data_IF_909402964096
#
_entry.id   IF_909402964096
#
_cell.length_a   1.000
_cell.length_b   1.000
_cell.length_c   1.000
_cell.angle_alpha   90.00
_cell.angle_beta   90.00
_cell.angle_gamma   90.00
#
_symmetry.space_group_name_H-M   'P 1'
#
loop_
_entity.id
_entity.type
_entity.pdbx_description
1 polymer ?
#
# COMPACT_ATOMS: atom_id res chain seq x y z
N UNK A 1 46.91 -10.99 -44.99
CA UNK A 1 47.75 -10.43 -43.49
C UNK A 1 47.15 -8.95 -43.52
N UNK A 2 46.71 -8.61 -42.71
CA UNK A 2 46.92 -8.26 -40.85
C UNK A 2 45.87 -8.37 -40.17
N UNK A 3 46.09 -8.51 -38.98
CA UNK A 3 45.78 -8.51 -37.65
C UNK A 3 45.27 -7.61 -37.21
N UNK A 4 44.33 -7.79 -35.83
CA UNK A 4 44.05 -6.57 -34.62
C UNK A 4 43.11 -5.38 -34.59
N UNK A 5 42.75 -5.12 -33.53
CA UNK A 5 42.74 -5.09 -31.90
C UNK A 5 41.10 -4.76 -32.13
N UNK A 6 40.30 -5.12 -30.51
CA UNK A 6 39.33 -4.57 -30.16
C UNK A 6 38.73 -3.40 -29.58
N UNK A 7 37.61 -3.05 -29.77
CA UNK A 7 37.44 -1.64 -28.90
C UNK A 7 35.69 -1.58 -28.92
N UNK A 8 35.29 -2.15 -27.83
CA UNK A 8 33.47 -2.13 -27.47
C UNK A 8 33.37 -0.32 -26.09
N UNK A 9 32.18 -0.24 -26.61
CA UNK A 9 31.84 1.04 -25.90
C UNK A 9 31.32 2.11 -27.41
N UNK A 10 29.64 2.47 -26.88
CA UNK A 10 29.02 3.11 -26.02
C UNK A 10 27.61 2.18 -25.62
N UNK A 11 27.07 2.11 -24.36
CA UNK A 11 26.11 1.93 -24.52
C UNK A 11 24.65 3.63 -24.36
N UNK A 12 24.08 3.04 -25.67
CA UNK A 12 22.56 4.02 -25.58
C UNK A 12 21.69 3.78 -24.86
N UNK A 13 21.88 3.33 -23.86
CA UNK A 13 20.61 3.33 -22.90
C UNK A 13 19.72 4.44 -23.29
N UNK A 14 18.43 4.10 -23.96
CA UNK A 14 17.47 4.85 -24.10
C UNK A 14 16.39 5.36 -22.88
N UNK A 15 17.51 6.43 -22.50
CA UNK A 15 16.46 6.75 -20.73
C UNK A 15 15.28 7.08 -21.60
N UNK A 16 14.09 6.63 -21.22
CA UNK A 16 12.81 6.93 -21.23
C UNK A 16 12.62 7.94 -20.16
N UNK A 17 12.85 9.10 -20.88
CA UNK A 17 12.57 10.49 -19.94
C UNK A 17 11.11 10.11 -19.35
N UNK A 18 11.09 9.65 -17.93
CA UNK A 18 9.72 9.95 -17.42
C UNK A 18 9.92 11.03 -17.29
N UNK A 19 8.60 11.91 -17.60
CA UNK A 19 8.40 13.37 -17.59
C UNK A 19 7.98 13.58 -16.22
N UNK A 20 9.16 13.97 -15.19
CA UNK A 20 8.59 14.25 -13.85
C UNK A 20 8.03 15.89 -14.57
N UNK A 21 6.52 15.96 -14.67
CA UNK A 21 5.95 17.39 -14.36
C UNK A 21 6.44 17.39 -12.73
N UNK A 22 6.61 18.88 -12.84
CA UNK A 22 6.92 19.24 -11.33
C UNK A 22 5.53 19.64 -10.87
N UNK A 23 5.85 18.18 -9.65
CA UNK A 23 4.84 17.42 -9.17
C UNK A 23 4.11 18.31 -8.12
N UNK A 24 3.59 19.55 -8.05
CA UNK A 24 2.98 20.20 -7.24
C UNK A 24 1.42 19.77 -7.09
N UNK A 25 1.47 19.53 -5.77
CA UNK A 25 -0.56 19.42 -5.76
C UNK A 25 -1.06 20.25 -5.18
N UNK A 26 -2.05 20.58 -6.26
CA UNK A 26 -2.92 21.83 -6.24
C UNK A 26 -4.24 21.77 -5.68
N UNK A 27 -5.06 21.97 -4.41
CA UNK A 27 -4.10 22.98 -3.71
C UNK A 27 -2.75 22.40 -2.64
N UNK A 28 -2.24 23.05 -2.40
CA UNK A 28 -1.35 22.20 -1.21
C UNK A 28 -1.25 21.22 -0.04
N UNK A 29 -0.76 19.97 -0.42
CA UNK A 29 -0.57 19.34 0.60
C UNK A 29 -0.70 19.38 2.04
N UNK A 30 -1.55 19.70 3.00
CA UNK A 30 -1.96 19.24 3.79
C UNK A 30 -2.83 18.41 4.80
N UNK A 31 -2.21 16.63 4.78
CA UNK A 31 -2.97 16.32 5.01
C UNK A 31 -2.46 15.64 6.24
N UNK A 32 -4.03 15.02 7.58
CA UNK A 32 -3.85 14.97 8.72
C UNK A 32 -3.62 13.17 8.52
N UNK A 33 -3.19 12.46 9.49
CA UNK A 33 -2.34 11.24 9.50
C UNK A 33 -3.50 10.54 10.42
N UNK A 34 -4.69 9.57 10.14
CA UNK A 34 -4.78 8.56 10.86
C UNK A 34 -4.16 7.64 11.64
N UNK A 35 -4.54 7.08 12.71
CA UNK A 35 -3.49 5.67 13.22
C UNK A 35 -4.23 4.24 13.48
N UNK A 36 -3.35 3.07 13.19
CA UNK A 36 -3.75 1.83 13.58
C UNK A 36 -3.26 1.54 14.64
N UNK A 37 -4.49 0.77 15.48
CA UNK A 37 -4.28 0.52 16.70
C UNK A 37 -3.51 -0.63 16.51
N UNK A 38 -2.33 -0.99 17.54
CA UNK A 38 -1.76 -2.60 16.98
C UNK A 38 -2.40 -3.41 17.94
N UNK A 39 -3.49 -3.77 18.25
CA UNK A 39 -4.56 -4.42 18.27
C UNK A 39 -5.27 -5.10 17.51
N UNK A 40 -5.07 -4.47 16.04
CA UNK A 40 -5.77 -4.59 15.00
C UNK A 40 -5.12 -5.90 14.32
N UNK A 41 -6.13 -6.85 13.95
CA UNK A 41 -5.99 -8.63 13.63
C UNK A 41 -5.48 -8.48 12.03
N UNK A 42 -4.56 -9.11 11.85
CA UNK A 42 -4.38 -9.85 11.16
C UNK A 42 -3.75 -11.21 11.04
N UNK A 43 -4.26 -12.05 10.29
CA UNK A 43 -3.85 -13.64 10.60
C UNK A 43 -4.67 -14.49 9.63
N UNK A 44 -4.04 -15.29 9.64
CA UNK A 44 -4.29 -16.36 8.84
C UNK A 44 -4.87 -17.37 9.44
N UNK A 45 -6.16 -18.13 8.51
CA UNK A 45 -7.31 -18.89 8.96
C UNK A 45 -7.45 -20.02 8.42
N UNK A 46 -7.78 -21.14 8.40
CA UNK A 46 -7.52 -22.35 7.79
C UNK A 46 -8.54 -22.17 6.57
N UNK A 47 -7.91 -23.23 5.51
CA UNK A 47 -8.39 -23.16 4.42
C UNK A 47 -7.84 -22.45 3.23
N UNK A 48 -6.33 -22.09 3.14
CA UNK A 48 -6.08 -20.87 2.48
C UNK A 48 -6.45 -19.63 2.25
N UNK A 49 -6.75 -18.94 3.70
CA UNK A 49 -7.59 -18.16 4.04
C UNK A 49 -6.64 -16.84 5.03
N UNK A 50 -6.97 -15.81 4.41
CA UNK A 50 -6.27 -14.66 5.81
C UNK A 50 -7.95 -13.91 6.53
N UNK A 51 -7.85 -12.79 7.48
CA UNK A 51 -8.94 -12.40 7.65
C UNK A 51 -8.14 -11.01 8.17
N UNK A 52 -8.49 -9.67 7.66
CA UNK A 52 -7.98 -8.38 8.47
C UNK A 52 -9.29 -7.76 9.11
N UNK A 53 -9.01 -7.70 10.65
CA UNK A 53 -9.22 -6.42 11.09
C UNK A 53 -9.00 -5.38 12.20
N UNK A 54 -9.24 -4.12 11.27
CA UNK A 54 -8.58 -3.06 11.77
C UNK A 54 -9.15 -2.14 12.87
N UNK A 55 -8.69 -1.66 13.95
CA UNK A 55 -9.10 -0.56 14.54
C UNK A 55 -8.25 0.83 14.37
N UNK A 56 -8.60 1.56 13.87
CA UNK A 56 -8.11 2.78 13.28
C UNK A 56 -8.87 3.92 14.38
N UNK A 57 -7.76 4.45 14.61
CA UNK A 57 -8.11 6.22 15.35
C UNK A 57 -7.73 7.54 13.88
N UNK A 58 -8.23 8.27 15.30
CA UNK A 58 -8.14 9.57 14.14
C UNK A 58 -6.82 9.79 14.17
N UNK A 59 -6.25 9.73 15.07
CA UNK A 59 -4.54 10.50 14.89
C UNK A 59 -4.81 11.93 15.26
N UNK A 60 -4.28 12.68 14.52
CA UNK A 60 -4.44 14.07 14.37
C UNK A 60 -5.26 14.47 13.32
N UNK A 61 -6.04 13.82 12.93
CA UNK A 61 -7.17 14.00 11.80
C UNK A 61 -8.15 14.73 13.04
N UNK A 62 -8.93 15.84 12.00
CA UNK A 62 -10.13 15.62 12.67
C UNK A 62 -11.24 15.01 12.49
N UNK A 63 -12.26 14.88 13.40
CA UNK A 63 -13.50 13.81 13.76
C UNK A 63 -14.84 14.31 12.67
N UNK A 64 -14.45 15.32 11.91
CA UNK A 64 -15.19 16.05 11.05
C UNK A 64 -14.88 15.57 9.76
N UNK A 65 -13.35 15.09 9.21
CA UNK A 65 -12.86 14.73 8.26
C UNK A 65 -13.79 13.86 7.42
N UNK A 66 -13.42 13.72 6.10
CA UNK A 66 -14.54 12.55 5.56
C UNK A 66 -13.60 12.22 4.44
N UNK A 67 -12.25 12.80 4.09
CA UNK A 67 -11.97 11.55 2.59
C UNK A 67 -10.75 10.65 3.34
N UNK A 68 -11.30 9.18 3.72
CA UNK A 68 -10.31 8.35 3.91
C UNK A 68 -10.32 7.17 2.90
N UNK A 69 -8.83 6.16 3.13
CA UNK A 69 -9.29 5.29 2.00
C UNK A 69 -8.62 4.24 2.87
N UNK A 70 -9.18 3.13 2.92
CA UNK A 70 -9.20 1.64 3.79
C UNK A 70 -8.25 0.96 2.62
N UNK A 71 -7.41 0.02 2.60
CA UNK A 71 -6.48 -0.71 1.92
C UNK A 71 -6.29 -1.98 2.52
N UNK A 72 -5.86 -3.19 1.96
CA UNK A 72 -5.05 -4.17 2.29
C UNK A 72 -4.67 -4.69 1.25
N UNK A 73 -3.31 -4.47 1.31
CA UNK A 73 -2.11 -5.92 0.36
C UNK A 73 -1.39 -7.13 0.84
N UNK A 74 -2.55 -7.95 0.33
CA UNK A 74 -2.42 -9.28 0.74
C UNK A 74 -1.06 -9.88 0.05
N UNK A 75 0.05 -9.58 0.12
CA UNK A 75 1.54 -9.74 -0.28
C UNK A 75 1.90 -11.50 -1.72
N UNK A 76 0.16 -11.21 -2.05
CA UNK A 76 0.70 -12.24 -3.37
C UNK A 76 -0.10 -11.07 -4.54
N UNK A 77 0.04 -9.54 -4.81
CA UNK A 77 0.04 -9.10 -6.18
C UNK A 77 -1.76 -8.52 -5.86
N UNK A 78 -2.55 -9.21 -5.10
CA UNK A 78 -4.18 -8.88 -4.47
C UNK A 78 -4.04 -7.68 -3.69
N UNK A 79 -4.91 -6.59 -4.10
CA UNK A 79 -5.53 -5.83 -3.22
C UNK A 79 -6.49 -5.43 -2.59
N UNK A 80 -7.02 -5.18 -1.87
CA UNK A 80 -8.60 -4.64 -1.82
C UNK A 80 -8.67 -3.23 -1.08
N UNK A 81 -9.34 -2.85 -1.76
CA UNK A 81 -9.46 -0.69 -1.39
C UNK A 81 -10.92 -0.15 -0.95
N UNK A 82 -10.93 0.47 -0.32
CA UNK A 82 -12.27 1.05 -0.06
C UNK A 82 -11.94 2.85 0.26
N UNK A 83 -13.13 3.85 -0.45
CA UNK A 83 -13.44 4.77 0.25
C UNK A 83 -14.12 4.54 1.23
N UNK A 84 -13.81 5.61 2.60
CA UNK A 84 -14.57 5.79 3.89
C UNK A 84 -14.70 7.49 4.26
N UNK A 85 -15.86 7.52 4.38
CA UNK A 85 -16.42 9.00 5.09
C UNK A 85 -15.93 9.60 6.55
N UNK A 86 -15.63 8.48 7.63
CA UNK A 86 -15.32 8.32 8.93
C UNK A 86 -14.25 7.05 9.43
N UNK A 87 -13.65 7.89 9.96
CA UNK A 87 -12.98 6.71 10.69
C UNK A 87 -13.39 5.67 11.28
N UNK A 88 -13.73 3.99 11.10
CA UNK A 88 -14.57 3.24 11.60
C UNK A 88 -13.55 1.54 11.35
N UNK A 89 -14.33 0.86 12.49
CA UNK A 89 -13.52 -0.31 12.17
C UNK A 89 -13.92 -1.39 10.94
N UNK A 90 -12.58 -1.34 9.99
CA UNK A 90 -13.04 -2.46 8.86
C UNK A 90 -13.19 -3.67 8.71
N UNK A 91 -13.26 -4.83 8.14
CA UNK A 91 -12.94 -6.10 7.69
C UNK A 91 -12.73 -6.46 6.70
N UNK A 92 -11.68 -6.90 6.22
CA UNK A 92 -11.43 -8.42 4.65
C UNK A 92 -11.43 -9.71 5.01
N UNK A 93 -11.49 -10.37 3.84
CA UNK A 93 -11.04 -11.54 4.06
C UNK A 93 -10.70 -11.79 2.61
N UNK A 94 -9.55 -12.67 1.93
CA UNK A 94 -8.78 -12.98 0.97
C UNK A 94 -8.85 -14.51 1.03
N UNK A 95 -8.34 -15.21 0.04
CA UNK A 95 -8.03 -16.54 -0.28
C UNK A 95 -6.81 -16.30 -1.19
N UNK A 96 -5.88 -17.24 -0.57
CA UNK A 96 -4.50 -17.22 -1.76
C UNK A 96 -4.66 -19.27 -2.45
N UNK A 97 -3.96 -18.91 -3.80
CA UNK A 97 -4.03 -19.89 -4.69
C UNK A 97 -3.39 -20.87 -4.03
N UNK A 98 -2.27 -20.74 -2.98
CA UNK A 98 -1.34 -21.50 -2.89
C UNK A 98 -1.31 -21.78 -1.36
N UNK A 99 -0.89 -22.45 -0.59
CA UNK A 99 0.06 -22.03 0.84
C UNK A 99 1.11 -21.87 0.91
N UNK A 100 1.60 -21.13 1.89
CA UNK A 100 2.79 -19.99 1.73
C UNK A 100 3.27 -18.80 2.49
N UNK A 101 4.21 -18.28 2.60
CA UNK A 101 4.39 -17.13 3.99
C UNK A 101 4.20 -15.93 3.02
N UNK A 102 3.42 -15.25 3.24
CA UNK A 102 2.72 -13.80 3.12
C UNK A 102 2.73 -12.71 4.13
N UNK A 103 3.19 -11.44 3.43
CA UNK A 103 3.55 -10.25 4.26
C UNK A 103 1.93 -9.29 3.97
N UNK A 104 1.19 -9.79 4.46
CA UNK A 104 -0.62 -8.83 4.73
C UNK A 104 0.20 -7.25 5.44
N UNK A 105 -0.05 -6.18 4.61
CA UNK A 105 -0.11 -4.82 5.10
C UNK A 105 -1.42 -4.35 4.86
N UNK A 106 -1.78 -3.49 6.18
CA UNK A 106 -3.00 -3.08 6.25
C UNK A 106 -2.78 -1.47 6.33
N UNK A 107 -3.30 -0.42 5.17
CA UNK A 107 -3.03 1.18 5.67
C UNK A 107 -4.43 1.35 5.81
N UNK A 108 -4.19 2.87 6.22
CA UNK A 108 -5.32 3.73 6.36
C UNK A 108 -4.96 5.26 6.04
N UNK A 109 -5.83 5.83 5.13
CA UNK A 109 -4.85 6.79 4.26
C UNK A 109 -5.89 7.80 4.60
N UNK A 110 -5.67 9.25 4.83
CA UNK A 110 -6.10 9.99 4.85
C UNK A 110 -5.84 11.07 3.12
N UNK A 111 -6.68 11.03 2.39
CA UNK A 111 -6.89 10.94 0.68
C UNK A 111 -7.75 12.89 0.79
N UNK A 112 -7.45 13.87 0.81
CA UNK A 112 -7.83 15.29 0.63
C UNK A 112 -7.88 15.70 -0.38
N UNK A 113 -6.83 15.25 -1.31
CA UNK A 113 -7.13 15.26 -2.69
C UNK A 113 -6.25 13.92 -3.66
N UNK A 114 -6.41 13.89 -5.02
CA UNK A 114 -6.40 13.10 -5.51
C UNK A 114 -4.68 12.64 -5.88
N UNK A 115 -3.80 13.85 -5.17
CA UNK A 115 -2.42 14.29 -5.45
C UNK A 115 -2.03 13.97 -4.14
N UNK A 116 -3.24 13.92 -2.82
CA UNK A 116 -2.25 14.31 -1.74
C UNK A 116 -2.96 13.13 -0.44
N UNK A 117 -2.05 12.09 -0.24
CA UNK A 117 -2.28 11.48 1.01
C UNK A 117 -1.70 10.91 1.74
N UNK A 118 -1.63 10.69 3.30
CA UNK A 118 -0.56 10.38 3.80
C UNK A 118 -1.86 9.27 5.07
N UNK A 119 -0.56 8.22 5.29
CA UNK A 119 -1.22 6.82 5.45
C UNK A 119 -0.37 6.24 6.45
N UNK A 120 -1.10 6.00 7.70
CA UNK A 120 -0.66 4.91 8.66
C UNK A 120 -0.80 3.39 8.17
N UNK A 121 0.32 2.79 8.08
CA UNK A 121 0.76 1.04 7.55
C UNK A 121 0.84 0.37 8.92
N UNK A 122 0.52 -0.78 8.80
CA UNK A 122 0.58 -2.17 9.70
C UNK A 122 0.99 -3.17 8.65
N UNK A 123 2.35 -4.05 9.06
CA UNK A 123 2.34 -5.05 8.15
C UNK A 123 2.65 -6.12 8.94
N UNK A 124 2.03 -7.39 8.86
CA UNK A 124 2.26 -8.81 9.28
C UNK A 124 2.80 -10.06 8.33
N UNK A 125 3.76 -10.99 8.96
CA UNK A 125 4.15 -12.22 8.30
C UNK A 125 3.06 -13.34 8.70
N UNK A 126 2.27 -14.16 7.92
CA UNK A 126 1.54 -15.04 7.67
C UNK A 126 1.88 -15.74 7.01
N UNK A 127 1.93 -16.91 7.89
CA UNK A 127 1.75 -18.50 7.41
C UNK A 127 0.90 -19.32 6.53
N UNK A 128 -0.09 -18.92 5.81
CA UNK A 128 -0.99 -19.68 4.99
C UNK A 128 -1.01 -20.99 5.22
N UNK A 129 -2.16 -21.57 5.36
CA UNK A 129 -2.27 -23.55 5.21
C UNK A 129 -3.33 -23.84 4.30
N UNK A 130 -3.15 -25.07 4.30
CA UNK A 130 -4.46 -25.46 3.52
C UNK A 130 -5.13 -26.01 4.80
#
# INVERSE_FOLDING_TARGET
MNKGFLGAAIMAVLAGVVLSQNGYCLPPCNPCTPQIDNHTVIEAVPGLRATVEIIADYGNCSVTYTGYEWQVSWGDGVRSMKNISHISPEQAQHTYQAPGTYTVTVGYCAVPHYCCESCTTLSKTIDVKN
#
